data_IF_814680537228
#
_entry.id   IF_814680537228
#
_cell.length_a   1.000
_cell.length_b   1.000
_cell.length_c   1.000
_cell.angle_alpha   90.00
_cell.angle_beta   90.00
_cell.angle_gamma   90.00
#
_symmetry.space_group_name_H-M   'P 1'
#
loop_
_entity.id
_entity.type
_entity.pdbx_description
1 polymer ?
#
# COMPACT_ATOMS: atom_id res chain seq x y z
N UNK A 1 -46.63 -8.57 -4.85
CA UNK A 1 -47.29 -10.01 -4.02
C UNK A 1 -48.02 -10.34 -4.50
N UNK A 2 -48.00 -11.69 -5.13
CA UNK A 2 -49.95 -12.10 -6.38
C UNK A 2 -50.52 -11.35 -7.56
N UNK A 3 -49.61 -10.33 -7.87
CA UNK A 3 -49.73 -9.77 -9.10
C UNK A 3 -49.98 -7.97 -8.56
N UNK A 4 -50.22 -7.95 -7.80
CA UNK A 4 -50.32 -6.65 -6.93
C UNK A 4 -48.80 -5.86 -6.97
N UNK A 5 -48.47 -4.57 -7.12
CA UNK A 5 -47.49 -4.33 -6.50
C UNK A 5 -47.12 -4.28 -5.04
N UNK A 6 -45.59 -4.84 -4.89
CA UNK A 6 -45.72 -4.71 -3.44
C UNK A 6 -45.92 -3.81 -2.57
N UNK A 7 -46.70 -3.75 -1.27
CA UNK A 7 -46.17 -2.42 -0.69
C UNK A 7 -45.25 -1.91 -0.07
N UNK A 8 -44.51 -2.30 0.63
CA UNK A 8 -42.87 -2.33 0.62
C UNK A 8 -42.25 -1.55 -0.53
N UNK A 9 -42.49 -1.74 -1.60
CA UNK A 9 -42.26 -0.70 -2.85
C UNK A 9 -42.43 0.82 -2.63
N UNK A 10 -43.76 1.04 -1.84
CA UNK A 10 -44.15 2.41 -1.74
C UNK A 10 -43.62 2.88 -0.98
N UNK A 11 -42.34 2.25 0.37
CA UNK A 11 -41.84 2.79 1.63
C UNK A 11 -40.30 2.67 1.63
N UNK A 12 -40.24 1.78 0.61
CA UNK A 12 -38.26 1.42 0.96
C UNK A 12 -37.74 2.77 0.14
N UNK A 13 -36.93 2.87 1.35
CA UNK A 13 -35.71 4.10 1.29
C UNK A 13 -34.60 3.13 -0.26
N UNK A 14 -34.92 4.34 -1.10
CA UNK A 14 -34.40 4.12 -2.57
C UNK A 14 -33.03 4.50 -2.15
N UNK A 15 -33.00 5.33 -1.61
CA UNK A 15 -30.90 6.11 -0.84
C UNK A 15 -30.69 4.85 -0.41
N UNK A 16 -30.12 3.65 -1.30
CA UNK A 16 -29.64 2.80 -0.90
C UNK A 16 -27.96 3.11 -0.40
N UNK A 17 -27.23 3.92 -1.92
CA UNK A 17 -26.15 4.07 -1.58
C UNK A 17 -25.85 5.36 -0.96
N UNK A 18 -25.29 5.13 0.65
CA UNK A 18 -25.00 6.16 1.28
C UNK A 18 -23.27 6.43 1.52
N UNK A 19 -22.38 5.71 0.46
CA UNK A 19 -21.27 5.73 0.38
C UNK A 19 -20.42 7.11 -0.07
N UNK A 20 -21.31 7.89 -0.48
CA UNK A 20 -20.45 9.05 -0.91
C UNK A 20 -19.24 10.07 -0.61
N UNK A 21 -18.18 9.97 -0.47
CA UNK A 21 -17.05 10.38 -0.19
C UNK A 21 -16.36 9.84 1.30
N UNK A 22 -15.36 10.46 1.96
CA UNK A 22 -14.26 9.53 2.33
C UNK A 22 -15.61 9.02 3.36
N UNK A 23 -15.01 7.24 3.83
CA UNK A 23 -15.84 6.47 4.90
C UNK A 23 -15.17 7.09 5.88
N UNK A 24 -16.35 6.54 6.80
CA UNK A 24 -16.30 7.23 8.26
C UNK A 24 -15.26 6.72 9.17
N UNK A 25 -14.59 7.58 9.66
CA UNK A 25 -12.62 7.74 10.52
C UNK A 25 -13.14 8.10 11.88
N UNK A 26 -12.43 7.37 13.16
CA UNK A 26 -12.59 7.99 14.07
C UNK A 26 -10.87 7.88 14.32
N UNK A 27 -9.72 8.87 14.73
CA UNK A 27 -8.62 8.69 14.97
C UNK A 27 -8.35 9.32 16.78
N UNK A 28 -7.62 8.56 16.97
CA UNK A 28 -6.41 9.42 18.01
C UNK A 28 -4.74 9.13 17.47
N UNK A 29 -4.80 10.41 18.07
CA UNK A 29 -2.97 10.91 17.13
C UNK A 29 -2.50 11.65 18.22
N UNK A 30 -1.10 10.64 18.31
CA UNK A 30 -0.02 11.53 19.62
C UNK A 30 1.02 11.69 18.65
N UNK A 31 2.12 12.19 19.12
CA UNK A 31 3.22 12.57 18.97
C UNK A 31 4.25 13.63 19.98
N UNK A 32 5.48 12.92 19.88
CA UNK A 32 6.53 13.80 20.71
C UNK A 32 7.55 13.86 19.85
N UNK A 33 8.56 14.91 20.41
CA UNK A 33 9.95 15.31 20.05
C UNK A 33 10.40 15.55 20.94
N UNK A 34 11.85 14.63 20.70
CA UNK A 34 13.02 15.08 22.03
C UNK A 34 14.08 15.79 21.72
N UNK A 35 14.70 16.29 22.62
CA UNK A 35 16.44 16.50 21.89
C UNK A 35 17.40 17.14 23.65
N UNK A 36 18.40 16.71 23.60
CA UNK A 36 19.15 17.16 24.53
C UNK A 36 20.88 17.09 23.84
N UNK A 37 21.37 18.44 24.32
CA UNK A 37 22.67 18.33 23.66
C UNK A 37 23.78 17.79 25.15
N UNK A 38 24.90 17.41 24.81
CA UNK A 38 26.02 17.27 25.67
C UNK A 38 27.32 17.80 25.09
N UNK A 39 26.87 19.01 24.57
CA UNK A 39 28.02 19.70 24.45
C UNK A 39 28.91 19.42 22.60
N UNK A 40 29.21 18.30 22.73
CA UNK A 40 29.88 17.86 21.45
C UNK A 40 29.47 16.99 20.66
N UNK A 41 27.99 16.34 21.40
CA UNK A 41 26.68 15.41 21.12
C UNK A 41 25.74 16.01 21.69
N UNK A 42 24.80 15.83 20.45
CA UNK A 42 23.40 16.32 20.63
C UNK A 42 23.10 14.68 20.49
N UNK A 43 21.96 14.13 21.01
CA UNK A 43 20.75 12.90 21.60
C UNK A 43 19.47 13.86 20.84
N UNK A 44 18.97 12.94 20.14
CA UNK A 44 17.72 13.24 19.50
C UNK A 44 16.46 11.61 19.65
N UNK A 45 15.30 12.19 20.20
CA UNK A 45 14.16 11.76 19.92
C UNK A 45 13.02 11.64 19.48
N UNK A 46 12.38 11.10 18.77
CA UNK A 46 10.69 11.48 18.14
C UNK A 46 10.12 10.08 18.48
N UNK A 47 8.85 10.59 18.10
CA UNK A 47 7.42 9.43 17.74
C UNK A 47 6.37 9.66 17.34
N UNK A 48 5.96 8.82 16.47
CA UNK A 48 4.43 8.80 16.70
C UNK A 48 3.37 7.70 16.92
N UNK A 49 2.15 8.15 17.35
CA UNK A 49 1.37 6.68 17.83
C UNK A 49 0.05 7.31 16.91
N UNK A 50 -0.74 6.47 15.93
CA UNK A 50 -2.03 6.42 15.58
C UNK A 50 -3.09 5.27 15.84
N UNK A 51 -3.94 5.63 16.54
CA UNK A 51 -4.99 4.51 16.32
C UNK A 51 -6.35 5.37 15.29
N UNK A 52 -6.78 4.38 14.49
CA UNK A 52 -7.97 4.49 13.69
C UNK A 52 -8.87 3.81 13.25
N UNK A 53 -10.19 3.32 13.70
CA UNK A 53 -11.28 2.58 12.78
C UNK A 53 -11.78 3.47 12.04
N UNK A 54 -11.68 2.69 11.17
CA UNK A 54 -12.56 2.91 9.71
C UNK A 54 -13.25 1.91 9.38
N UNK A 55 -14.55 2.73 9.15
CA UNK A 55 -15.86 1.94 8.60
C UNK A 55 -16.23 1.72 7.25
N UNK A 56 -16.20 0.35 6.91
CA UNK A 56 -16.20 0.64 5.19
C UNK A 56 -17.61 -0.39 5.19
N UNK A 57 -18.38 0.28 4.62
CA UNK A 57 -19.90 -0.10 4.38
C UNK A 57 -19.43 -0.49 2.42
N UNK A 58 -19.45 -1.56 2.28
CA UNK A 58 -20.15 -2.80 1.50
C UNK A 58 -21.24 -2.53 0.64
N UNK A 59 -21.23 -2.35 -0.93
CA UNK A 59 -22.37 -2.15 -1.47
C UNK A 59 -23.72 -3.10 -0.89
N UNK A 60 -24.99 -2.66 -0.90
CA UNK A 60 -26.17 -3.25 -0.70
C UNK A 60 -26.38 -4.60 -1.73
N UNK A 61 -26.45 -5.80 -0.37
CA UNK A 61 -27.48 -6.67 -0.91
C UNK A 61 -28.77 -7.05 -0.92
N UNK A 62 -29.67 -6.92 -1.78
CA UNK A 62 -30.79 -6.76 -1.93
C UNK A 62 -31.31 -8.14 -1.73
N UNK A 63 -32.94 -8.44 -1.02
CA UNK A 63 -33.44 -8.62 -0.25
C UNK A 63 -33.37 -10.23 -1.83
N UNK A 64 -33.74 -9.74 -2.47
CA UNK A 64 -33.62 -11.02 -3.97
C UNK A 64 -32.62 -11.38 -4.14
N UNK A 65 -31.18 -11.64 -3.37
CA UNK A 65 -30.17 -11.93 -3.96
C UNK A 65 -29.97 -13.53 -2.53
N UNK A 66 -29.45 -14.23 -3.02
CA UNK A 66 -29.31 -15.61 -2.14
C UNK A 66 -28.46 -15.30 -1.29
N UNK A 67 -27.17 -14.35 -1.34
CA UNK A 67 -26.47 -14.13 -0.20
C UNK A 67 -27.08 -13.08 0.93
N UNK A 68 -28.13 -12.64 0.69
CA UNK A 68 -28.86 -12.03 1.63
C UNK A 68 -29.61 -12.46 2.92
N UNK A 69 -30.00 -13.73 2.14
CA UNK A 69 -30.80 -14.98 3.14
C UNK A 69 -32.21 -14.03 3.34
N UNK A 70 -33.15 -13.85 3.44
CA UNK A 70 -34.28 -12.97 3.22
C UNK A 70 -35.10 -13.29 4.80
N UNK A 71 -34.62 -14.68 4.99
CA UNK A 71 -34.92 -14.70 6.64
C UNK A 71 -34.50 -14.26 7.61
N UNK A 72 -32.89 -14.18 7.52
CA UNK A 72 -32.43 -12.98 8.53
C UNK A 72 -32.37 -11.60 8.01
N UNK A 73 -31.84 -11.13 6.65
CA UNK A 73 -32.37 -9.65 6.05
C UNK A 73 -33.70 -9.59 5.16
N UNK A 74 -34.51 -9.47 5.39
CA UNK A 74 -36.11 -9.34 4.85
C UNK A 74 -35.92 -8.42 4.05
N UNK A 75 -35.34 -7.38 4.28
CA UNK A 75 -35.08 -6.04 3.54
C UNK A 75 -33.51 -5.60 2.57
N UNK A 76 -33.43 -6.54 2.85
CA UNK A 76 -31.66 -6.68 2.48
C UNK A 76 -30.78 -6.03 3.25
N UNK A 77 -29.21 -5.84 2.94
CA UNK A 77 -28.66 -5.06 4.42
C UNK A 77 -26.91 -4.39 3.48
N UNK A 78 -26.09 -3.84 4.00
CA UNK A 78 -25.23 -2.82 3.88
C UNK A 78 -23.78 -4.15 4.65
N UNK A 79 -23.14 -4.93 4.41
CA UNK A 79 -22.11 -5.71 4.51
C UNK A 79 -21.03 -4.49 5.03
N UNK A 80 -20.59 -4.35 6.42
CA UNK A 80 -19.63 -3.48 6.89
C UNK A 80 -18.65 -3.62 7.48
N UNK A 81 -17.11 -3.87 6.97
CA UNK A 81 -16.09 -3.92 7.30
C UNK A 81 -15.75 -2.88 8.33
N UNK A 82 -15.45 -3.09 9.14
CA UNK A 82 -14.28 -2.37 10.79
C UNK A 82 -12.81 -3.17 10.63
N UNK A 83 -12.58 -1.84 9.97
CA UNK A 83 -10.67 -1.71 9.90
C UNK A 83 -10.18 -0.50 11.15
N UNK A 84 -9.76 -1.58 11.81
CA UNK A 84 -8.98 -1.04 13.54
C UNK A 84 -6.96 -0.89 13.16
N UNK A 85 -6.86 -0.46 13.20
CA UNK A 85 -5.42 0.37 12.83
C UNK A 85 -4.48 0.75 14.10
N UNK A 86 -3.50 0.44 14.49
CA UNK A 86 -3.15 0.64 15.73
C UNK A 86 -1.20 0.53 14.65
N UNK A 87 -1.29 2.11 14.80
CA UNK A 87 0.55 2.55 13.84
C UNK A 87 0.90 3.44 15.19
N UNK A 88 2.40 2.85 14.71
CA UNK A 88 3.49 3.73 15.79
C UNK A 88 5.36 3.61 14.99
N UNK A 89 5.29 4.62 15.17
CA UNK A 89 7.12 5.16 14.56
C UNK A 89 7.78 5.50 15.80
N UNK A 90 8.99 5.08 16.11
CA UNK A 90 9.64 5.37 17.18
C UNK A 90 11.72 5.36 16.97
N UNK A 91 11.51 6.75 16.80
CA UNK A 91 13.11 7.32 16.34
C UNK A 91 14.20 7.52 17.70
N UNK A 92 15.14 6.82 17.45
CA UNK A 92 16.18 7.64 18.87
C UNK A 92 17.89 8.02 17.89
N UNK A 93 17.91 8.85 17.86
CA UNK A 93 19.47 8.95 17.45
C UNK A 93 20.69 10.04 18.02
N UNK A 94 21.68 10.29 17.83
CA UNK A 94 22.73 10.64 18.12
C UNK A 94 23.65 11.64 16.55
N UNK A 95 23.85 12.75 17.45
CA UNK A 95 24.69 13.33 16.12
C UNK A 95 25.95 14.45 16.69
N UNK A 96 26.62 14.37 15.66
CA UNK A 96 28.06 15.44 16.27
C UNK A 96 28.80 16.01 15.54
N UNK A 97 30.30 16.70 15.92
CA UNK A 97 31.28 16.63 14.74
C UNK A 97 32.60 15.77 15.00
N UNK A 98 33.03 15.44 14.45
CA UNK A 98 34.12 14.53 14.80
C UNK A 98 35.59 14.92 13.45
N UNK A 99 36.54 15.48 13.53
CA UNK A 99 37.28 15.79 12.70
C UNK A 99 37.03 16.54 11.62
N UNK A 100 35.52 18.01 11.49
CA UNK A 100 35.67 18.54 10.35
C UNK A 100 34.55 17.65 9.93
N UNK A 101 33.54 16.18 10.40
CA UNK A 101 33.01 15.40 9.68
C UNK A 101 31.80 15.87 10.24
N UNK A 102 30.66 16.37 10.02
CA UNK A 102 29.18 15.93 10.50
C UNK A 102 28.79 14.45 10.41
N UNK A 103 28.57 14.20 11.72
CA UNK A 103 27.78 12.60 11.58
C UNK A 103 26.47 12.74 12.60
N UNK A 104 25.66 11.56 11.94
CA UNK A 104 24.08 11.44 12.57
C UNK A 104 24.49 9.57 12.21
N UNK A 105 23.92 9.30 13.59
CA UNK A 105 23.66 7.91 13.83
C UNK A 105 22.01 7.35 14.08
N UNK A 106 21.26 7.16 13.92
CA UNK A 106 19.84 6.51 13.81
C UNK A 106 19.57 5.25 13.99
N UNK A 107 18.44 4.78 14.42
CA UNK A 107 17.37 3.76 14.68
C UNK A 107 16.01 4.35 14.74
N UNK A 108 15.33 4.05 14.00
CA UNK A 108 13.99 4.09 13.23
C UNK A 108 13.27 2.60 13.66
N UNK A 109 12.20 2.16 14.17
CA UNK A 109 10.83 1.50 14.27
C UNK A 109 9.63 1.53 13.70
N UNK A 110 8.96 0.70 12.99
CA UNK A 110 7.81 1.24 12.89
C UNK A 110 6.98 -0.21 12.94
N UNK A 111 5.62 0.12 13.25
CA UNK A 111 4.79 -1.06 13.05
C UNK A 111 3.47 -0.32 12.94
N UNK A 112 2.75 -1.23 11.78
CA UNK A 112 1.47 -0.95 11.72
C UNK A 112 0.55 -2.67 11.73
N UNK A 113 -0.43 -2.03 12.77
CA UNK A 113 -1.40 -3.56 12.72
C UNK A 113 -2.79 -3.27 12.38
N UNK A 114 -3.12 -3.78 11.19
CA UNK A 114 -4.78 -3.55 10.75
C UNK A 114 -5.38 -4.90 10.87
N UNK A 115 -6.21 -4.72 12.31
CA UNK A 115 -7.53 -5.86 12.74
C UNK A 115 -8.48 -5.58 11.54
N UNK A 116 -9.22 -6.56 10.76
CA UNK A 116 -10.18 -6.28 10.21
C UNK A 116 -11.80 -7.54 10.73
N UNK A 117 -12.63 -6.39 11.14
CA UNK A 117 -13.52 -7.55 11.31
C UNK A 117 -15.09 -7.15 10.39
N UNK A 118 -15.83 -7.85 10.04
CA UNK A 118 -17.34 -7.71 9.52
C UNK A 118 -18.30 -7.49 10.39
N UNK A 119 -19.19 -6.44 10.02
CA UNK A 119 -20.90 -6.65 11.19
C UNK A 119 -21.68 -5.80 10.00
N UNK A 120 -22.98 -6.11 10.93
CA UNK A 120 -23.84 -6.23 9.82
C UNK A 120 -23.89 -6.87 8.54
N UNK A 121 -23.64 -8.12 8.77
CA UNK A 121 -22.86 -9.43 7.44
C UNK A 121 -23.71 -10.48 7.93
N UNK A 122 -23.45 -11.83 6.66
CA UNK A 122 -23.99 -12.69 6.96
C UNK A 122 -23.19 -13.82 6.32
N UNK A 123 -22.37 -14.87 6.48
CA UNK A 123 -22.22 -16.09 5.72
C UNK A 123 -23.47 -16.70 5.23
N UNK A 124 -24.29 -16.52 4.12
CA UNK A 124 -25.48 -17.17 4.12
C UNK A 124 -25.49 -18.62 3.54
N UNK A 125 -24.02 -18.96 2.93
CA UNK A 125 -23.90 -20.36 2.80
C UNK A 125 -24.01 -21.46 3.78
N UNK A 126 -23.57 -21.02 5.25
CA UNK A 126 -24.42 -21.80 6.33
C UNK A 126 -25.56 -21.52 7.18
N UNK A 127 -26.34 -21.35 6.46
CA UNK A 127 -27.68 -20.69 6.51
C UNK A 127 -28.43 -19.91 7.43
N UNK A 128 -29.63 -20.34 7.83
CA UNK A 128 -29.85 -18.95 8.56
C UNK A 128 -29.89 -18.61 10.17
N UNK A 129 -28.62 -19.34 10.74
CA UNK A 129 -28.01 -19.79 12.21
C UNK A 129 -26.61 -18.76 12.33
N UNK A 130 -26.11 -18.64 10.79
CA UNK A 130 -25.13 -17.65 10.75
C UNK A 130 -24.53 -16.70 11.53
N UNK A 131 -23.86 -16.59 12.39
CA UNK A 131 -23.70 -15.34 12.80
C UNK A 131 -23.44 -13.74 11.86
N UNK A 132 -23.43 -12.63 12.75
CA UNK A 132 -23.67 -11.66 11.68
C UNK A 132 -22.41 -10.32 11.59
N UNK A 133 -21.13 -10.96 12.86
CA UNK A 133 -20.42 -10.44 12.82
C UNK A 133 -19.28 -11.80 12.43
N UNK A 134 -17.93 -10.96 12.51
CA UNK A 134 -16.98 -12.23 11.79
C UNK A 134 -15.27 -11.15 12.10
N UNK A 135 -14.74 -11.52 12.47
CA UNK A 135 -13.68 -11.40 12.87
C UNK A 135 -12.75 -12.21 11.30
N UNK A 136 -12.65 -11.10 10.01
CA UNK A 136 -11.93 -11.40 9.03
C UNK A 136 -10.16 -11.73 8.82
N UNK A 137 -9.62 -11.42 10.16
CA UNK A 137 -7.86 -10.94 9.80
C UNK A 137 -7.55 -10.11 10.37
N UNK A 138 -6.05 -10.21 10.33
CA UNK A 138 -5.10 -8.85 10.74
C UNK A 138 -3.89 -8.64 9.51
N UNK A 139 -3.81 -8.05 8.93
CA UNK A 139 -2.40 -7.67 8.57
C UNK A 139 -1.35 -6.32 9.61
N UNK A 140 -0.20 -6.98 9.51
CA UNK A 140 0.61 -6.59 10.14
C UNK A 140 2.04 -6.19 9.50
N UNK A 141 2.71 -5.10 9.40
CA UNK A 141 3.85 -4.09 8.75
C UNK A 141 4.64 -3.97 10.20
N UNK A 142 6.15 -4.17 9.65
CA UNK A 142 7.10 -4.05 10.85
C UNK A 142 8.37 -3.42 9.86
N UNK A 143 8.90 -2.81 10.41
CA UNK A 143 9.87 -2.27 9.96
C UNK A 143 10.98 -1.84 10.88
N UNK A 144 12.37 -1.64 10.94
CA UNK A 144 13.61 -1.07 11.53
C UNK A 144 14.45 -0.68 10.58
N UNK A 145 15.18 0.21 10.95
CA UNK A 145 15.71 0.98 10.12
C UNK A 145 17.37 1.59 10.86
N UNK A 146 18.55 1.65 10.88
CA UNK A 146 19.92 1.83 11.13
C UNK A 146 20.48 2.90 10.20
N UNK A 147 20.64 3.68 10.78
CA UNK A 147 21.18 4.66 9.45
C UNK A 147 22.70 4.66 10.00
N UNK A 148 23.53 5.33 9.65
CA UNK A 148 24.47 6.24 9.55
C UNK A 148 25.59 7.31 8.90
N UNK A 149 24.70 8.03 8.53
CA UNK A 149 25.56 9.40 7.67
C UNK A 149 26.38 10.18 8.05
N UNK A 150 27.21 10.73 7.15
CA UNK A 150 28.88 11.47 7.30
C UNK A 150 28.38 12.51 5.95
N UNK A 151 28.57 14.11 6.48
CA UNK A 151 28.90 14.96 5.94
C UNK A 151 29.94 16.07 6.37
N UNK A 152 30.94 16.41 5.49
CA UNK A 152 32.03 17.16 5.31
C UNK A 152 31.83 18.26 4.19
N UNK A 153 31.86 19.44 4.54
CA UNK A 153 32.33 20.77 3.40
C UNK A 153 33.99 20.99 3.49
N UNK A 154 34.30 21.01 1.76
CA UNK A 154 36.13 20.87 1.52
C UNK A 154 35.94 22.52 0.74
N UNK A 155 37.00 23.30 0.90
CA UNK A 155 37.32 24.24 -0.17
C UNK A 155 38.45 23.96 -1.05
N UNK A 156 37.58 23.81 -2.58
CA UNK A 156 38.22 23.08 -3.96
C UNK A 156 38.23 24.35 -5.19
N UNK A 157 39.39 24.91 -5.47
CA UNK A 157 39.06 25.60 -6.45
C UNK A 157 39.18 26.76 -6.47
N UNK A 158 38.67 27.47 -5.36
CA UNK A 158 38.08 28.61 -5.26
C UNK A 158 36.65 28.44 -4.30
N UNK A 159 35.85 27.21 -4.61
CA UNK A 159 34.45 26.99 -4.71
C UNK A 159 34.75 25.99 -3.53
N UNK A 160 33.17 25.80 -3.40
CA UNK A 160 32.68 24.80 -2.18
C UNK A 160 32.29 23.41 -2.78
N UNK A 161 32.85 22.36 -2.07
CA UNK A 161 32.94 20.87 -2.27
C UNK A 161 31.97 20.28 -0.68
N UNK A 162 30.60 20.00 -1.06
CA UNK A 162 30.09 19.03 -0.28
C UNK A 162 30.28 17.33 -0.53
N UNK A 163 31.20 16.41 0.51
CA UNK A 163 31.13 15.44 0.67
C UNK A 163 30.01 15.16 1.79
N UNK A 164 28.56 14.11 0.97
CA UNK A 164 27.75 13.02 1.68
C UNK A 164 28.47 11.88 1.90
N UNK A 165 28.07 10.62 2.70
CA UNK A 165 28.29 9.11 2.50
C UNK A 165 27.24 8.66 3.41
N UNK A 166 27.12 7.55 3.42
CA UNK A 166 26.40 6.81 4.82
C UNK A 166 26.30 5.31 4.28
N UNK A 167 25.47 4.81 5.08
CA UNK A 167 25.12 3.48 5.42
C UNK A 167 24.20 3.30 5.66
N UNK A 168 22.96 2.58 5.57
CA UNK A 168 21.86 2.40 6.21
C UNK A 168 21.59 0.37 5.93
N UNK A 169 20.85 0.03 6.79
CA UNK A 169 20.00 -1.30 7.23
C UNK A 169 19.02 -1.35 7.44
N UNK A 170 18.20 -1.75 6.47
CA UNK A 170 16.88 -1.95 6.95
C UNK A 170 16.42 -2.75 6.82
N UNK A 171 15.20 -3.88 7.65
CA UNK A 171 14.69 -4.85 7.73
C UNK A 171 13.59 -4.71 8.17
N UNK A 172 12.61 -5.62 7.70
CA UNK A 172 11.63 -5.34 7.17
C UNK A 172 10.34 -6.49 6.78
N UNK A 173 9.38 -6.80 7.42
CA UNK A 173 8.44 -7.79 7.68
C UNK A 173 6.93 -7.18 6.88
N UNK A 174 6.23 -8.32 6.63
CA UNK A 174 4.88 -8.59 6.45
C UNK A 174 4.13 -9.94 6.76
N UNK A 175 3.16 -9.49 7.23
CA UNK A 175 2.53 -10.87 7.76
C UNK A 175 0.99 -10.61 7.95
N UNK A 176 0.17 -11.75 7.41
CA UNK A 176 -1.42 -11.57 7.20
C UNK A 176 -1.67 -13.18 8.22
N UNK A 177 -2.67 -12.72 9.49
CA UNK A 177 -3.20 -13.19 10.54
C UNK A 177 -4.55 -13.86 9.62
N UNK A 178 -4.60 -15.09 9.57
CA UNK A 178 -5.96 -16.15 9.14
C UNK A 178 -7.28 -15.43 10.43
N UNK A 179 -8.62 -14.84 9.55
CA UNK A 179 -9.78 -14.88 10.46
C UNK A 179 -10.35 -16.03 11.16
N UNK A 180 -11.32 -15.89 11.33
CA UNK A 180 -12.14 -16.87 11.95
C UNK A 180 -12.81 -17.85 11.11
N UNK A 181 -13.19 -19.10 11.52
CA UNK A 181 -13.84 -20.18 10.74
C UNK A 181 -14.56 -19.88 9.71
N UNK A 182 -15.52 -19.14 10.58
CA UNK A 182 -17.02 -19.09 10.04
C UNK A 182 -17.16 -17.96 9.08
N UNK A 183 -16.07 -16.81 8.91
CA UNK A 183 -16.04 -16.11 7.74
C UNK A 183 -15.23 -16.33 6.69
N UNK A 184 -14.94 -17.35 6.20
CA UNK A 184 -14.69 -17.64 4.78
C UNK A 184 -14.94 -19.39 5.09
N UNK A 185 -15.82 -19.85 5.69
CA UNK A 185 -16.31 -21.71 5.49
C UNK A 185 -17.03 -21.04 4.26
N UNK A 186 -16.94 -22.67 3.63
CA UNK A 186 -17.89 -22.65 2.52
C UNK A 186 -18.81 -23.65 3.13
N UNK A 187 -20.22 -23.54 3.47
CA UNK A 187 -21.43 -24.56 3.84
C UNK A 187 -22.18 -24.97 2.92
N UNK A 188 -23.31 -25.72 3.00
CA UNK A 188 -24.34 -26.45 1.81
C UNK A 188 -25.58 -25.89 1.78
N UNK A 189 -25.94 -24.65 2.43
CA UNK A 189 -27.37 -24.19 2.66
C UNK A 189 -27.55 -23.68 1.02
N UNK A 190 -29.07 -23.95 1.02
CA UNK A 190 -29.29 -23.65 -0.23
C UNK A 190 -30.96 -22.74 -0.23
N UNK A 191 -31.13 -21.95 -0.70
CA UNK A 191 -32.47 -21.38 -0.62
C UNK A 191 -33.22 -21.11 -1.87
N UNK A 192 -34.31 -20.56 -1.81
CA UNK A 192 -35.38 -20.86 -3.14
C UNK A 192 -34.75 -19.78 -3.92
N UNK A 193 -33.80 -18.92 -3.63
CA UNK A 193 -33.03 -17.68 -4.34
C UNK A 193 -31.89 -18.66 -5.16
N UNK A 194 -31.59 -19.59 -4.73
CA UNK A 194 -30.28 -20.21 -4.91
C UNK A 194 -29.55 -20.23 -4.04
N UNK A 195 -28.45 -20.80 -4.42
CA UNK A 195 -26.95 -21.44 -3.73
C UNK A 195 -26.32 -19.92 -3.20
N UNK A 196 -25.96 -19.72 -1.97
CA UNK A 196 -24.98 -18.65 -1.40
C UNK A 196 -23.72 -18.62 -1.77
N UNK A 197 -22.96 -17.72 -2.13
CA UNK A 197 -21.45 -17.68 -1.92
C UNK A 197 -20.71 -18.09 -0.77
N UNK A 198 -19.66 -18.77 -0.63
CA UNK A 198 -19.12 -19.16 0.39
C UNK A 198 -18.64 -17.75 1.34
N UNK A 199 -18.35 -17.50 2.76
CA UNK A 199 -18.05 -16.43 3.45
C UNK A 199 -18.56 -15.32 4.04
N UNK A 200 -18.24 -14.56 4.64
CA UNK A 200 -18.96 -12.83 5.36
C UNK A 200 -19.10 -12.49 4.03
N UNK A 201 -20.11 -11.70 4.01
CA UNK A 201 -20.88 -10.88 2.35
C UNK A 201 -19.96 -9.43 2.48
N UNK A 202 -19.24 -9.01 1.60
CA UNK A 202 -18.57 -8.17 1.58
C UNK A 202 -16.77 -8.18 1.66
N UNK A 203 -16.44 -8.97 3.07
CA UNK A 203 -15.28 -9.41 2.63
C UNK A 203 -15.00 -10.75 3.30
N UNK A 204 -14.98 -11.83 3.02
CA UNK A 204 -14.73 -13.10 3.73
C UNK A 204 -13.50 -13.19 4.47
N UNK A 205 -13.10 -13.67 5.80
CA UNK A 205 -11.94 -13.88 6.31
C UNK A 205 -10.52 -14.63 5.65
N UNK A 206 -9.42 -14.14 5.74
CA UNK A 206 -7.97 -14.73 5.32
C UNK A 206 -8.30 -15.64 5.87
N UNK A 207 -7.91 -17.03 4.46
CA UNK A 207 -8.05 -18.18 5.08
C UNK A 207 -6.98 -18.85 6.06
N UNK A 208 -6.87 -19.93 6.13
CA UNK A 208 -5.47 -20.46 6.58
C UNK A 208 -4.52 -20.84 5.57
N UNK A 209 -4.98 -20.72 4.35
CA UNK A 209 -3.70 -20.69 2.88
C UNK A 209 -3.53 -19.31 2.58
N UNK A 210 -4.31 -17.99 3.32
CA UNK A 210 -4.16 -16.96 3.03
C UNK A 210 -2.97 -15.99 4.17
N UNK A 211 -3.17 -17.25 4.35
CA UNK A 211 -1.87 -17.03 6.15
C UNK A 211 -0.71 -16.89 5.93
N UNK A 212 0.21 -15.78 6.32
CA UNK A 212 1.93 -16.02 5.52
C UNK A 212 2.44 -15.13 6.43
N UNK A 213 4.12 -14.76 6.48
CA UNK A 213 5.07 -13.98 7.09
C UNK A 213 6.21 -14.60 5.58
N UNK A 214 6.20 -13.02 5.55
CA UNK A 214 7.46 -12.93 5.08
C UNK A 214 8.39 -11.56 5.56
N UNK A 215 9.83 -12.02 5.42
CA UNK A 215 10.76 -10.78 5.82
C UNK A 215 11.52 -10.39 4.67
N UNK A 216 11.96 -9.69 4.63
CA UNK A 216 13.31 -8.66 3.81
C UNK A 216 14.08 -8.08 4.46
N UNK A 217 15.65 -8.09 4.03
CA UNK A 217 16.82 -7.00 4.84
C UNK A 217 17.62 -6.44 3.55
N UNK A 218 17.85 -5.02 3.64
CA UNK A 218 18.32 -4.04 2.80
C UNK A 218 19.49 -3.69 3.52
N UNK A 219 20.82 -4.22 2.59
CA UNK A 219 21.46 -2.89 3.06
C UNK A 219 22.32 -1.57 1.87
N UNK A 220 22.36 -0.56 1.97
CA UNK A 220 22.74 0.34 1.26
C UNK A 220 23.73 1.12 1.27
N UNK A 221 24.09 1.73 0.77
CA UNK A 221 25.66 2.29 0.87
C UNK A 221 25.24 3.79 -0.21
N UNK A 222 25.62 4.89 0.18
CA UNK A 222 25.37 5.90 -0.88
C UNK A 222 26.87 7.04 -0.75
N UNK A 223 26.91 7.61 -1.94
CA UNK A 223 28.01 8.72 -1.88
C UNK A 223 27.21 10.08 -2.50
N UNK A 224 27.20 10.99 -1.90
CA UNK A 224 26.49 12.27 -2.72
C UNK A 224 27.72 13.10 -2.90
N UNK A 225 27.81 14.19 -3.59
CA UNK A 225 28.45 15.48 -3.85
C UNK A 225 28.06 16.49 -4.53
N UNK A 226 27.97 17.59 -3.75
CA UNK A 226 27.61 19.01 -3.99
C UNK A 226 28.77 19.94 -4.41
N UNK A 227 29.45 20.60 -5.82
CA UNK A 227 29.95 20.97 -5.78
C UNK A 227 29.52 22.98 -6.13
N UNK A 228 29.68 23.52 -6.11
CA UNK A 228 29.48 24.99 -6.22
C UNK A 228 31.28 25.36 -6.48
N UNK A 229 31.53 25.24 -8.19
CA UNK A 229 32.74 26.05 -8.16
C UNK A 229 32.55 27.70 -7.84
N UNK A 230 31.48 28.38 -8.08
CA UNK A 230 31.52 29.68 -7.91
C UNK A 230 30.39 30.32 -7.44
N UNK A 231 29.75 31.49 -7.06
CA UNK A 231 28.36 31.69 -6.63
C UNK A 231 27.26 31.38 -7.35
N UNK A 232 27.20 31.20 -8.55
CA UNK A 232 26.23 30.87 -9.94
C UNK A 232 25.99 29.51 -10.48
N UNK A 233 27.25 28.55 -9.75
CA UNK A 233 27.29 27.63 -10.85
C UNK A 233 26.89 26.57 -9.33
N UNK A 234 26.20 25.47 -9.78
CA UNK A 234 26.25 24.29 -8.46
C UNK A 234 25.80 22.87 -9.33
N UNK A 235 26.85 22.05 -8.96
CA UNK A 235 26.81 20.58 -9.45
C UNK A 235 26.77 19.75 -8.65
N UNK A 236 25.25 18.74 -8.58
CA UNK A 236 25.42 17.55 -7.90
C UNK A 236 25.35 16.15 -8.50
N UNK A 237 26.32 15.54 -7.91
CA UNK A 237 26.26 13.80 -8.56
C UNK A 237 26.39 12.91 -7.43
N UNK A 238 25.35 11.88 -7.10
CA UNK A 238 24.78 11.25 -6.32
C UNK A 238 25.06 9.77 -6.76
N UNK A 239 25.27 8.64 -6.28
CA UNK A 239 24.93 7.29 -6.01
C UNK A 239 24.66 6.29 -5.15
N UNK A 240 23.83 5.91 -5.23
CA UNK A 240 23.70 4.94 -3.67
C UNK A 240 23.35 3.14 -3.95
N UNK A 241 23.89 2.55 -3.63
CA UNK A 241 23.82 1.38 -4.15
C UNK A 241 23.36 0.62 -3.05
N UNK A 242 22.53 -0.80 -3.45
CA UNK A 242 21.26 -1.06 -2.08
C UNK A 242 21.23 -2.71 -2.93
N UNK A 243 21.51 -3.79 -1.92
CA UNK A 243 21.42 -5.30 -1.75
C UNK A 243 20.04 -5.54 -0.72
N UNK A 244 19.11 -6.17 -1.44
CA UNK A 244 18.10 -6.71 -1.26
C UNK A 244 18.45 -8.66 -0.69
N UNK A 245 17.87 -9.15 0.31
CA UNK A 245 18.11 -10.45 0.32
C UNK A 245 16.86 -11.27 -0.78
N UNK A 246 16.33 -10.65 -1.43
CA UNK A 246 14.84 -11.21 -1.86
C UNK A 246 15.20 -11.22 -3.26
N UNK A 247 13.74 -11.92 -4.00
CA UNK A 247 14.10 -11.54 -5.95
C UNK A 247 14.48 -9.89 -6.32
N UNK A 248 14.63 -9.14 -5.51
CA UNK A 248 14.97 -7.62 -5.90
C UNK A 248 16.26 -7.28 -5.96
N UNK A 249 16.79 -8.59 -5.62
CA UNK A 249 18.47 -8.39 -6.10
C UNK A 249 19.08 -7.30 -5.90
N UNK A 250 19.76 -6.86 -6.29
CA UNK A 250 21.01 -5.44 -6.26
C UNK A 250 20.56 -4.66 -7.03
N UNK A 251 20.74 -3.10 -6.62
CA UNK A 251 20.59 -2.13 -7.54
C UNK A 251 21.86 -1.07 -7.31
N UNK A 252 21.85 -0.24 -8.77
CA UNK A 252 22.62 1.34 -8.75
C UNK A 252 21.78 1.91 -8.89
N UNK A 253 21.29 3.14 -7.79
CA UNK A 253 20.91 4.25 -8.12
C UNK A 253 21.89 5.60 -8.35
N UNK A 254 21.64 6.23 -9.25
CA UNK A 254 22.69 7.65 -9.93
C UNK A 254 21.76 8.66 -9.79
N UNK A 255 22.27 9.89 -9.73
CA UNK A 255 21.28 11.23 -9.94
C UNK A 255 22.75 12.23 -10.48
N UNK A 256 22.15 13.02 -11.24
CA UNK A 256 23.69 13.77 -11.50
C UNK A 256 22.55 15.30 -11.64
N UNK A 257 22.67 16.51 -11.49
CA UNK A 257 22.20 17.63 -11.30
C UNK A 257 23.19 18.74 -11.51
N UNK A 258 22.40 20.13 -11.92
CA UNK A 258 22.84 21.54 -12.25
C UNK A 258 22.41 22.64 -12.28
N UNK A 259 22.68 23.24 -11.57
CA UNK A 259 21.74 24.87 -11.45
C UNK A 259 23.02 25.86 -11.96
N UNK A 260 22.46 26.77 -12.85
CA UNK A 260 23.35 28.33 -13.13
C UNK A 260 22.73 28.94 -12.98
N UNK A 261 22.97 30.19 -12.38
CA UNK A 261 22.29 31.59 -11.88
C UNK A 261 23.16 32.38 -13.43
N UNK A 262 22.25 32.50 -14.53
CA UNK A 262 22.63 33.57 -15.65
C UNK A 262 22.56 35.44 -14.82
N UNK A 263 21.56 35.54 -13.99
CA UNK A 263 21.44 36.59 -13.67
C UNK A 263 21.21 36.55 -12.44
N UNK A 264 20.92 37.26 -11.47
CA UNK A 264 20.70 37.42 -9.80
C UNK A 264 18.68 37.27 -10.28
N UNK A 265 18.41 37.13 -11.10
CA UNK A 265 17.04 36.92 -11.52
C UNK A 265 16.64 35.87 -12.14
N UNK A 266 16.95 35.27 -12.97
CA UNK A 266 16.98 34.20 -14.09
C UNK A 266 17.91 33.15 -13.62
N UNK A 267 17.82 31.72 -12.91
CA UNK A 267 18.82 30.57 -13.41
C UNK A 267 17.82 29.22 -14.09
N UNK A 268 18.74 28.78 -14.71
CA UNK A 268 18.29 27.65 -15.09
C UNK A 268 18.73 26.29 -14.47
N UNK A 269 18.08 25.31 -14.10
CA UNK A 269 18.41 23.91 -13.45
C UNK A 269 18.08 22.47 -14.06
N UNK A 270 18.81 21.47 -13.77
CA UNK A 270 18.36 20.08 -14.85
C UNK A 270 19.30 19.23 -13.94
N UNK A 271 18.26 17.91 -13.99
CA UNK A 271 18.41 16.69 -13.29
C UNK A 271 18.38 15.66 -14.09
N UNK A 272 19.01 14.94 -14.52
CA UNK A 272 19.00 13.06 -14.56
C UNK A 272 18.96 12.16 -13.20
N UNK A 273 18.16 11.11 -13.69
CA UNK A 273 18.21 10.54 -12.38
C UNK A 273 17.65 8.41 -12.51
N UNK A 274 17.92 8.05 -11.99
CA UNK A 274 17.78 6.29 -11.99
C UNK A 274 16.72 6.49 -10.92
N UNK A 275 15.57 5.57 -10.89
CA UNK A 275 14.18 5.13 -9.70
C UNK A 275 14.88 3.96 -9.55
N UNK A 276 14.44 2.93 -8.27
CA UNK A 276 14.55 1.58 -8.27
C UNK A 276 13.22 1.54 -7.26
N UNK A 277 12.32 0.90 -6.93
CA UNK A 277 11.34 0.08 -6.16
C UNK A 277 10.87 -1.24 -6.13
N UNK A 278 12.04 -1.74 -5.02
CA UNK A 278 11.74 -3.80 -4.72
C UNK A 278 10.33 -3.46 -4.81
N UNK A 279 9.55 -4.62 -5.04
CA UNK A 279 8.55 -5.07 -4.47
C UNK A 279 7.58 -5.15 -3.48
N UNK A 280 6.81 -4.82 -2.82
CA UNK A 280 6.28 -4.61 -1.89
C UNK A 280 5.70 -5.76 -0.86
N UNK A 281 6.33 -6.08 0.18
CA UNK A 281 6.21 -7.46 0.80
C UNK A 281 5.05 -8.04 0.78
N UNK A 282 3.75 -6.93 1.03
CA UNK A 282 2.33 -7.08 0.65
C UNK A 282 2.12 -7.45 -0.84
N UNK A 283 2.31 -6.82 -1.85
CA UNK A 283 2.18 -6.96 -2.99
C UNK A 283 2.86 -8.55 -3.81
N UNK A 284 3.78 -9.30 -2.77
CA UNK A 284 4.23 -10.73 -2.77
C UNK A 284 3.11 -11.80 -2.25
N UNK A 285 2.90 -11.31 -1.29
CA UNK A 285 1.93 -12.15 -0.48
C UNK A 285 0.39 -11.71 -0.50
N UNK A 286 -0.43 -10.45 -0.47
CA UNK A 286 -1.23 -10.08 0.16
C UNK A 286 -1.95 -11.01 -0.82
N UNK A 287 -2.78 -11.70 0.18
CA UNK A 287 -4.48 -12.44 -0.13
C UNK A 287 -5.55 -11.33 0.67
N UNK A 288 -6.81 -11.61 -0.33
CA UNK A 288 -8.00 -11.44 0.21
C UNK A 288 -9.04 -11.81 -0.44
N UNK A 289 -10.56 -12.12 -0.21
CA UNK A 289 -11.55 -12.25 -0.79
C UNK A 289 -12.75 -11.25 -0.65
N UNK A 290 -12.88 -10.54 -1.60
CA UNK A 290 -13.89 -9.67 -1.62
C UNK A 290 -15.20 -9.49 -2.75
N UNK A 291 -16.38 -9.32 -2.10
CA UNK A 291 -17.46 -8.85 -3.27
C UNK A 291 -17.23 -7.92 -3.90
N UNK A 292 -17.05 -7.74 -5.45
CA UNK A 292 -17.02 -6.47 -6.04
C UNK A 292 -17.85 -6.80 -7.56
N UNK A 293 -18.59 -5.55 -7.44
CA UNK A 293 -19.07 -5.40 -8.78
C UNK A 293 -17.96 -5.20 -9.72
N UNK A 294 -18.57 -6.20 -11.52
CA UNK A 294 -17.31 -5.57 -12.66
C UNK A 294 -18.12 -5.72 -13.65
N UNK A 295 -18.07 -5.10 -14.49
CA UNK A 295 -18.70 -5.00 -15.87
C UNK A 295 -17.95 -5.98 -16.63
N UNK A 296 -18.83 -6.62 -17.27
CA UNK A 296 -18.49 -8.24 -18.10
C UNK A 296 -19.10 -8.10 -19.23
N UNK A 297 -18.68 -9.21 -20.31
CA UNK A 297 -19.64 -9.07 -21.27
C UNK A 297 -19.06 -8.10 -22.64
N UNK A 298 -19.93 -8.28 -23.86
CA UNK A 298 -20.06 -6.82 -24.54
C UNK A 298 -21.42 -6.83 -25.45
N UNK A 299 -22.46 -6.24 -25.04
CA UNK A 299 -22.05 -4.90 -24.20
C UNK A 299 -22.16 -5.31 -22.86
N UNK A 300 -21.23 -4.37 -22.41
CA UNK A 300 -20.80 -4.42 -20.71
C UNK A 300 -22.27 -4.67 -19.46
N UNK A 301 -22.34 -5.58 -19.02
CA UNK A 301 -23.22 -6.07 -17.74
C UNK A 301 -22.50 -5.94 -16.51
N UNK A 302 -23.11 -5.20 -15.74
CA UNK A 302 -22.89 -4.98 -13.99
C UNK A 302 -23.14 -6.35 -13.36
N UNK A 303 -21.54 -7.27 -13.03
CA UNK A 303 -22.08 -8.32 -12.45
C UNK A 303 -21.48 -8.03 -10.78
N UNK A 304 -21.90 -8.89 -9.98
CA UNK A 304 -20.79 -8.78 -8.66
C UNK A 304 -20.72 -10.20 -8.64
N UNK A 305 -19.03 -10.35 -8.61
CA UNK A 305 -18.36 -11.45 -7.85
C UNK A 305 -17.78 -11.32 -6.91
N UNK A 306 -17.45 -12.49 -6.12
CA UNK A 306 -16.73 -12.93 -5.08
C UNK A 306 -15.11 -13.21 -6.02
N UNK A 307 -14.21 -12.07 -5.54
CA UNK A 307 -12.58 -11.65 -6.13
C UNK A 307 -11.78 -12.13 -5.22
N UNK A 308 -11.20 -13.22 -5.70
CA UNK A 308 -9.59 -13.33 -4.68
C UNK A 308 -8.80 -12.60 -5.17
N UNK A 309 -7.93 -11.92 -4.54
CA UNK A 309 -6.60 -11.54 -4.66
C UNK A 309 -5.39 -12.39 -4.28
N UNK A 310 -4.88 -13.39 -5.09
CA UNK A 310 -4.21 -14.43 -5.33
C UNK A 310 -2.56 -13.81 -4.72
N UNK A 311 -1.69 -14.66 -3.81
CA UNK A 311 -0.90 -14.18 -3.58
C UNK A 311 0.30 -14.75 -4.63
N UNK A 312 1.19 -14.03 -5.17
CA UNK A 312 1.95 -14.34 -6.71
C UNK A 312 2.76 -15.52 -6.34
N UNK A 313 2.89 -16.04 -5.17
CA UNK A 313 3.69 -17.64 -5.33
C UNK A 313 2.54 -18.56 -4.92
N UNK A 314 1.43 -18.16 -5.32
CA UNK A 314 0.70 -19.51 -4.73
C UNK A 314 0.29 -20.32 -6.17
N UNK A 315 0.20 -21.68 -5.62
CA UNK A 315 -0.12 -22.75 -6.98
C UNK A 315 -1.34 -21.80 -7.97
N UNK A 316 -2.44 -21.77 -7.76
CA UNK A 316 -3.09 -21.06 -7.79
C UNK A 316 -3.00 -20.01 -8.55
N UNK A 317 -2.35 -19.20 -8.65
CA UNK A 317 -1.53 -17.85 -9.34
C UNK A 317 -0.86 -18.41 -10.09
N UNK A 318 0.33 -19.13 -10.28
CA UNK A 318 0.75 -20.03 -10.83
C UNK A 318 0.54 -20.50 -12.21
N UNK A 319 -0.92 -21.24 -11.97
CA UNK A 319 -1.34 -21.57 -12.76
C UNK A 319 -1.93 -21.41 -13.71
N UNK A 320 -2.70 -19.85 -13.41
CA UNK A 320 -3.25 -18.90 -13.89
C UNK A 320 -2.47 -17.58 -14.89
N UNK A 321 -0.96 -17.93 -14.76
CA UNK A 321 0.26 -17.50 -15.36
C UNK A 321 1.07 -16.47 -14.42
N UNK A 322 0.47 -16.28 -13.15
CA UNK A 322 1.41 -15.57 -12.43
C UNK A 322 3.21 -16.16 -12.23
N UNK A 323 4.02 -14.84 -12.80
CA UNK A 323 5.00 -14.42 -12.63
C UNK A 323 5.90 -13.75 -11.40
N UNK A 324 7.31 -14.13 -10.89
CA UNK A 324 7.86 -13.96 -9.63
C UNK A 324 8.06 -11.96 -10.02
N UNK A 325 7.25 -11.10 -9.20
CA UNK A 325 7.55 -10.01 -9.33
C UNK A 325 8.99 -9.42 -9.48
N UNK A 326 9.23 -8.49 -10.53
CA UNK A 326 10.47 -8.04 -10.18
C UNK A 326 10.47 -6.48 -9.86
N UNK A 327 11.59 -5.43 -9.70
CA UNK A 327 11.47 -4.46 -9.37
C UNK A 327 11.01 -3.82 -10.33
N UNK A 328 10.55 -2.23 -9.68
CA UNK A 328 10.19 -1.46 -10.66
C UNK A 328 11.17 -0.22 -10.98
N UNK A 329 11.69 -0.13 -12.23
CA UNK A 329 12.94 0.96 -12.40
C UNK A 329 11.86 2.30 -13.14
N UNK A 330 13.11 3.22 -13.45
CA UNK A 330 12.55 4.35 -13.74
C UNK A 330 13.92 5.25 -13.85
N UNK A 331 13.55 6.22 -15.61
CA UNK A 331 14.54 7.18 -15.40
C UNK A 331 14.06 8.44 -15.70
N UNK A 332 14.48 9.46 -14.68
CA UNK A 332 13.74 11.13 -14.99
C UNK A 332 14.82 12.01 -15.52
N UNK A 333 13.87 12.18 -15.98
CA UNK A 333 14.81 13.77 -16.92
C UNK A 333 14.21 15.00 -16.27
N UNK A 334 14.76 16.24 -15.70
CA UNK A 334 13.87 17.57 -15.88
C UNK A 334 14.69 18.29 -15.72
N UNK A 335 14.14 19.53 -16.08
CA UNK A 335 14.80 20.78 -16.35
C UNK A 335 14.00 22.03 -16.06
N UNK A 336 14.62 23.13 -15.97
CA UNK A 336 13.48 24.20 -15.31
C UNK A 336 14.19 25.63 -14.82
N UNK A 337 13.32 26.45 -15.23
CA UNK A 337 13.64 28.05 -14.94
C UNK A 337 13.24 28.66 -13.99
N UNK A 338 14.23 29.28 -13.08
CA UNK A 338 13.25 30.15 -12.02
C UNK A 338 13.49 31.63 -12.05
N UNK A 339 12.88 32.47 -11.71
CA UNK A 339 12.50 33.71 -12.57
C UNK A 339 12.15 34.36 -10.98
N UNK A 340 12.90 35.54 -10.94
CA UNK A 340 12.50 36.10 -9.82
C UNK A 340 13.03 37.51 -10.25
N UNK A 341 11.40 38.50 -10.89
CA UNK A 341 11.32 39.43 -11.64
C UNK A 341 11.08 40.48 -10.49
N UNK A 342 10.85 40.23 -8.94
CA UNK A 342 10.62 41.12 -7.59
C UNK A 342 11.29 40.34 -7.12
N UNK A 343 11.35 40.83 -5.87
CA UNK A 343 12.25 41.05 -4.28
C UNK A 343 11.24 39.56 -3.81
N UNK A 344 9.85 39.54 -3.82
CA UNK A 344 8.96 38.71 -3.58
C UNK A 344 8.12 38.20 -4.24
N UNK A 345 9.04 38.22 -5.71
CA UNK A 345 8.08 37.33 -6.61
C UNK A 345 8.89 36.35 -7.42
N UNK A 346 8.47 34.74 -6.96
CA UNK A 346 9.43 33.84 -7.90
C UNK A 346 8.32 32.73 -8.35
N UNK A 347 8.72 32.42 -9.38
CA UNK A 347 8.23 31.91 -10.60
C UNK A 347 9.39 31.06 -11.10
N UNK A 348 8.71 29.77 -11.35
CA UNK A 348 9.26 28.58 -11.65
C UNK A 348 8.29 27.62 -12.61
N UNK A 349 9.45 27.12 -14.04
CA UNK A 349 8.81 26.83 -14.96
C UNK A 349 9.61 25.47 -15.27
N UNK A 350 8.83 24.31 -14.99
CA UNK A 350 9.62 23.23 -14.98
C UNK A 350 8.79 21.92 -15.70
N UNK A 351 9.88 21.33 -16.40
CA UNK A 351 9.46 20.18 -17.30
C UNK A 351 9.99 18.83 -16.93
N UNK A 352 9.22 17.71 -16.33
CA UNK A 352 9.67 16.47 -16.58
C UNK A 352 9.52 15.51 -17.19
N UNK A 353 10.32 14.22 -17.33
CA UNK A 353 9.77 13.29 -18.24
C UNK A 353 10.23 11.90 -17.53
N UNK A 354 9.73 11.03 -17.03
CA UNK A 354 9.81 9.49 -16.25
C UNK A 354 9.42 8.53 -17.07
N UNK A 355 10.17 7.43 -17.36
CA UNK A 355 9.75 6.76 -17.90
C UNK A 355 10.29 5.70 -16.94
N UNK A 356 9.12 4.66 -16.82
CA UNK A 356 8.94 3.72 -15.58
C UNK A 356 8.67 2.41 -16.53
N UNK A 357 9.56 1.18 -16.10
CA UNK A 357 9.54 0.44 -16.63
C UNK A 357 9.04 -0.94 -15.20
N UNK A 358 8.75 -1.96 -15.89
CA UNK A 358 8.55 -3.16 -14.80
C UNK A 358 7.67 -2.42 -13.89
N UNK A 359 6.45 -1.86 -14.43
CA UNK A 359 5.50 -1.38 -13.12
C UNK A 359 4.33 -2.54 -12.74
N UNK A 360 4.38 -2.96 -11.82
CA UNK A 360 3.48 -3.87 -10.56
C UNK A 360 2.11 -3.40 -10.72
N UNK A 361 1.13 -4.38 -11.27
CA UNK A 361 -0.15 -4.05 -11.29
C UNK A 361 -1.05 -4.89 -11.46
N UNK A 362 -2.22 -4.81 -10.42
CA UNK A 362 -2.78 -5.74 -10.09
C UNK A 362 -3.80 -5.89 -11.95
N UNK A 363 -3.46 -7.87 -12.27
CA UNK A 363 -4.16 -8.14 -13.46
C UNK A 363 -5.86 -7.66 -13.63
N UNK A 364 -5.96 -7.44 -14.89
CA UNK A 364 -8.08 -7.60 -14.72
C UNK A 364 -8.36 -9.08 -14.18
N UNK A 365 -9.32 -8.97 -13.63
CA UNK A 365 -10.43 -10.13 -12.79
C UNK A 365 -10.30 -11.10 -14.15
N UNK A 366 -9.74 -12.22 -13.66
CA UNK A 366 -9.57 -13.60 -14.44
C UNK A 366 -11.42 -14.53 -14.32
N UNK A 367 -12.06 -14.58 -15.04
CA UNK A 367 -13.30 -15.23 -14.82
C UNK A 367 -13.29 -16.34 -16.04
N UNK A 368 -14.51 -16.98 -15.71
CA UNK A 368 -15.29 -17.69 -17.16
C UNK A 368 -14.84 -19.47 -16.30
N UNK A 369 -14.86 -20.81 -17.45
CA UNK A 369 -15.06 -22.06 -17.23
C UNK A 369 -13.42 -22.32 -16.76
N UNK A 370 -12.83 -22.15 -17.74
CA UNK A 370 -11.05 -22.27 -18.14
C UNK A 370 -10.58 -21.59 -16.59
N UNK A 371 -10.67 -20.44 -16.31
CA UNK A 371 -9.92 -20.03 -14.85
C UNK A 371 -11.22 -20.86 -13.08
N UNK A 372 -12.45 -21.00 -13.43
CA UNK A 372 -12.96 -21.60 -12.67
C UNK A 372 -12.41 -22.98 -12.17
N UNK A 373 -11.91 -23.84 -13.48
CA UNK A 373 -11.41 -25.03 -13.44
C UNK A 373 -10.26 -25.17 -13.03
N UNK A 374 -9.31 -24.05 -13.32
CA UNK A 374 -7.94 -23.87 -12.43
C UNK A 374 -8.13 -23.57 -11.44
N UNK A 375 -8.58 -22.95 -10.61
CA UNK A 375 -9.26 -22.72 -9.42
C UNK A 375 -9.95 -23.98 -8.81
N UNK A 376 -10.50 -25.20 -9.07
CA UNK A 376 -10.94 -25.84 -8.31
C UNK A 376 -9.60 -27.15 -8.68
N UNK A 377 -8.99 -26.98 -8.99
CA UNK A 377 -7.83 -27.93 -9.51
C UNK A 377 -6.77 -27.44 -8.14
N UNK A 378 -7.15 -26.03 -7.72
CA UNK A 378 -6.31 -25.83 -6.94
C UNK A 378 -6.87 -25.71 -5.57
N UNK A 379 -7.72 -26.26 -5.68
CA UNK A 379 -8.56 -26.38 -4.14
C UNK A 379 -9.40 -24.94 -3.67
N UNK A 380 -9.15 -24.12 -4.81
CA UNK A 380 -10.19 -22.89 -4.21
C UNK A 380 -11.93 -23.20 -4.52
N UNK A 381 -12.82 -22.41 -4.77
CA UNK A 381 -14.57 -22.48 -4.52
C UNK A 381 -14.92 -22.10 -6.25
N UNK A 382 -15.41 -22.89 -7.44
CA UNK A 382 -15.88 -22.70 -8.49
C UNK A 382 -16.23 -21.48 -8.65
N UNK A 383 -17.04 -21.01 -7.62
CA UNK A 383 -17.72 -19.74 -7.95
C UNK A 383 -17.58 -18.30 -7.63
N UNK A 384 -15.60 -18.02 -7.07
CA UNK A 384 -15.18 -17.40 -7.58
C UNK A 384 -14.24 -16.99 -8.72
N UNK A 385 -13.86 -15.36 -8.57
CA UNK A 385 -13.00 -14.75 -9.59
C UNK A 385 -11.62 -14.76 -9.27
N UNK A 386 -10.29 -14.44 -10.04
CA UNK A 386 -9.15 -14.43 -9.19
C UNK A 386 -8.57 -13.17 -9.64
N UNK A 387 -7.69 -12.58 -9.28
CA UNK A 387 -6.41 -11.40 -9.73
C UNK A 387 -5.09 -11.75 -9.35
N UNK A 388 -4.11 -11.22 -9.83
CA UNK A 388 -2.65 -11.17 -9.03
C UNK A 388 -2.20 -9.78 -9.51
N UNK A 389 -1.20 -10.11 -8.82
CA UNK A 389 -0.25 -8.94 -8.96
C UNK A 389 1.14 -9.37 -10.17
#
# INVERSE_FOLDING_TARGET
>A
VGGQLDPREATIDRQVTSNYGAMPQESINGSYNAGYDLGDVTLYSFGTYGQRKSDLNYTYRPATNANSLPGVYPNGFYPRVVIAEEDYEFAVGAKGVVAGWHWDFSSTLGKNRSRQNADNTINASLGPTSQTEFYVGTLVSKEAVNSLDLTRGYKVGGGNLQVSTGIQHRIESYQIKQGEPASYAAGTYTSSLGRPSPGASGAAGFTPDDAGFIKRNNFAGYLDVAYDPTRDITIGGAVRYEHYDDESGDTLIAKLNARYAITPWVALRGAVSTGFRAPALAQQIYASTTGQFRNLGNPPVLNLLQIKTLPVGSPAAIALGSEPLTPEKSTNFSGGIVLQPLERLTVTIDGYQIKVKDRIAITSTLTGSAVSAILIANGQSPDISAQYY
#
